data_IF_094815405800
#
_entry.id   IF_094815405800
#
_cell.length_a   1.000
_cell.length_b   1.000
_cell.length_c   1.000
_cell.angle_alpha   90.00
_cell.angle_beta   90.00
_cell.angle_gamma   90.00
#
_symmetry.space_group_name_H-M   'P 1'
#
loop_
_entity.id
_entity.type
_entity.pdbx_description
1 polymer ?
#
# COMPACT_ATOMS: atom_id res chain seq x y z
N UNK A 1 -3.83 18.17 5.95
CA UNK A 1 -3.31 16.86 6.40
C UNK A 1 -2.96 15.69 5.12
N UNK A 2 -1.63 15.41 4.86
CA UNK A 2 -1.91 14.02 3.93
C UNK A 2 -2.27 12.76 4.34
N UNK A 3 -3.19 12.22 3.09
CA UNK A 3 -3.89 10.90 3.91
C UNK A 3 -2.64 9.75 4.80
N UNK A 4 -1.56 10.15 4.33
CA UNK A 4 -0.46 9.19 5.16
C UNK A 4 -0.06 9.51 6.16
N UNK A 5 -0.80 10.94 6.97
CA UNK A 5 -0.78 11.31 8.17
C UNK A 5 -1.34 10.56 9.05
N UNK A 6 -2.46 9.79 8.44
CA UNK A 6 -3.54 8.91 9.03
C UNK A 6 -2.84 7.54 9.15
N UNK A 7 -1.73 7.26 8.96
CA UNK A 7 -1.32 6.14 9.13
C UNK A 7 0.21 5.86 9.92
N UNK A 8 0.57 5.36 11.05
CA UNK A 8 1.80 5.40 12.00
C UNK A 8 2.64 3.89 11.58
N UNK A 9 3.39 4.25 10.90
CA UNK A 9 4.22 2.62 10.55
C UNK A 9 4.83 1.98 11.71
N UNK A 10 4.85 0.95 11.83
CA UNK A 10 5.12 -0.04 12.64
C UNK A 10 6.61 -1.14 12.36
N UNK A 11 7.04 -1.96 11.59
CA UNK A 11 8.02 -2.43 11.47
C UNK A 11 7.87 -2.78 9.19
N UNK A 12 9.19 -2.59 9.52
CA UNK A 12 9.17 -3.64 7.89
C UNK A 12 9.01 -5.34 7.78
N UNK A 13 8.19 -5.68 6.94
CA UNK A 13 7.45 -6.69 7.19
C UNK A 13 7.97 -7.89 5.45
N UNK A 14 8.69 -7.02 4.61
CA UNK A 14 9.16 -7.07 3.53
C UNK A 14 9.53 -6.09 2.50
N UNK A 15 10.85 -6.84 1.49
CA UNK A 15 11.44 -5.84 0.70
C UNK A 15 11.59 -6.66 -0.78
N UNK A 16 11.37 -6.02 -1.80
CA UNK A 16 11.65 -7.05 -2.80
C UNK A 16 11.93 -5.81 -3.99
N UNK A 17 12.01 -6.33 -5.56
CA UNK A 17 12.40 -5.79 -6.42
C UNK A 17 11.41 -4.34 -6.63
N UNK A 18 10.01 -4.59 -6.52
CA UNK A 18 9.03 -3.48 -6.71
C UNK A 18 8.57 -2.37 -5.37
N UNK A 19 9.10 -2.46 -4.25
CA UNK A 19 9.25 -1.95 -3.16
C UNK A 19 9.41 -2.60 -1.69
N UNK A 20 8.84 -1.83 -0.63
CA UNK A 20 9.17 -2.00 0.49
C UNK A 20 7.32 -2.15 1.12
N UNK A 21 7.17 -3.03 1.94
CA UNK A 21 5.86 -3.57 2.54
C UNK A 21 6.22 -3.17 4.38
N UNK A 22 5.66 -2.18 4.58
CA UNK A 22 5.16 -1.99 6.35
C UNK A 22 4.13 -2.60 6.81
N UNK A 23 4.24 -2.55 8.22
CA UNK A 23 2.84 -2.84 8.61
C UNK A 23 2.58 -1.70 9.39
N UNK A 24 1.28 -0.97 9.44
CA UNK A 24 1.21 0.31 9.83
C UNK A 24 -0.48 0.13 10.75
N UNK A 25 -0.57 0.84 11.96
CA UNK A 25 -2.05 0.77 11.97
C UNK A 25 -2.54 2.19 11.53
N UNK A 26 -3.82 1.93 11.14
CA UNK A 26 -4.56 3.46 10.75
C UNK A 26 -5.22 4.59 12.09
N UNK A 27 -4.69 5.40 11.71
CA UNK A 27 -5.26 6.12 12.78
C UNK A 27 -6.21 6.97 12.93
N UNK A 28 -6.85 7.23 11.86
CA UNK A 28 -8.50 7.26 11.41
C UNK A 28 -9.55 6.66 12.07
N UNK A 29 -10.06 8.19 13.21
CA UNK A 29 -11.40 7.88 14.03
C UNK A 29 -11.95 6.94 13.60
N UNK A 30 -12.18 5.96 14.59
CA UNK A 30 -13.26 5.05 13.67
C UNK A 30 -12.50 3.72 13.57
N UNK A 31 -11.74 3.63 13.10
CA UNK A 31 -11.16 2.48 12.56
C UNK A 31 -10.63 1.59 13.71
N UNK A 32 -10.59 1.82 14.93
CA UNK A 32 -9.78 1.24 15.98
C UNK A 32 -8.49 0.94 16.22
N UNK A 33 -7.81 1.22 15.62
CA UNK A 33 -6.42 0.97 15.18
C UNK A 33 -5.98 -0.08 14.30
N UNK A 34 -6.45 -0.26 13.50
CA UNK A 34 -6.90 -1.56 12.56
C UNK A 34 -5.66 -1.95 11.77
N UNK A 35 -4.58 -3.17 11.78
CA UNK A 35 -3.59 -3.15 11.40
C UNK A 35 -3.80 -3.45 9.30
N UNK A 36 -2.66 -2.52 9.25
CA UNK A 36 -2.94 -2.40 7.43
C UNK A 36 -1.15 -2.65 6.76
N UNK A 37 -1.16 -3.35 5.64
CA UNK A 37 -0.13 -3.22 5.30
C UNK A 37 0.21 -2.22 4.25
N UNK A 38 1.57 -1.65 4.19
CA UNK A 38 1.80 -0.32 3.28
C UNK A 38 2.59 -0.91 2.25
N UNK A 39 2.40 -0.96 1.15
CA UNK A 39 3.50 -0.55 0.04
C UNK A 39 3.20 0.30 -0.44
N UNK A 40 5.19 0.63 0.23
CA UNK A 40 5.71 1.94 -0.60
C UNK A 40 6.65 1.43 -2.29
N UNK A 41 5.77 1.72 -3.30
CA UNK A 41 6.49 1.58 -4.26
C UNK A 41 7.85 2.13 -4.64
N UNK A 42 8.69 1.48 -5.62
CA UNK A 42 9.94 2.00 -6.03
C UNK A 42 9.93 2.68 -7.22
N UNK A 43 9.87 4.12 -7.25
CA UNK A 43 10.20 5.02 -9.17
C UNK A 43 11.88 4.34 -9.63
N UNK A 44 11.67 3.51 -10.68
CA UNK A 44 13.06 3.51 -11.08
C UNK A 44 13.71 4.85 -11.88
N UNK A 45 12.59 5.31 -12.85
CA UNK A 45 12.92 6.63 -13.64
C UNK A 45 11.48 7.75 -13.00
N UNK A 46 11.49 8.35 -12.12
CA UNK A 46 10.63 9.96 -12.37
C UNK A 46 10.13 10.33 -13.50
N UNK A 47 10.99 10.01 -14.72
CA UNK A 47 10.32 10.47 -15.95
C UNK A 47 9.40 9.63 -16.33
N UNK A 48 8.93 8.43 -16.52
CA UNK A 48 8.38 7.24 -17.07
C UNK A 48 7.19 7.26 -15.84
N UNK A 49 7.31 7.96 -14.88
CA UNK A 49 6.08 8.38 -14.16
C UNK A 49 5.80 6.82 -13.47
N UNK A 50 4.33 6.39 -13.28
CA UNK A 50 3.99 5.22 -12.17
C UNK A 50 4.30 3.78 -13.04
N UNK A 51 4.73 3.30 -12.32
CA UNK A 51 5.23 1.59 -13.26
C UNK A 51 3.82 1.24 -13.76
N UNK A 52 3.63 1.04 -15.25
CA UNK A 52 2.81 0.19 -15.85
C UNK A 52 2.10 -1.18 -15.02
N UNK A 53 3.63 -1.91 -14.17
CA UNK A 53 2.93 -2.90 -13.37
C UNK A 53 1.98 -2.40 -12.18
N UNK A 54 2.46 -1.41 -11.63
CA UNK A 54 1.52 -0.87 -10.37
C UNK A 54 0.32 -0.46 -10.53
N UNK A 55 0.40 0.07 -12.35
CA UNK A 55 -1.02 0.51 -12.30
C UNK A 55 -1.75 -0.50 -12.32
N UNK A 56 -1.35 -1.97 -13.15
CA UNK A 56 -2.01 -2.81 -13.51
C UNK A 56 -2.09 -3.92 -12.28
N UNK A 57 -1.63 -3.90 -11.39
CA UNK A 57 -2.19 -4.32 -9.90
C UNK A 57 -3.11 -3.72 -9.11
N UNK A 58 -2.99 -2.30 -8.86
CA UNK A 58 -4.07 -1.47 -8.54
C UNK A 58 -6.27 -1.47 -9.27
N UNK A 59 -5.69 -1.46 -10.18
CA UNK A 59 -6.57 -2.09 -11.27
C UNK A 59 -7.78 -3.39 -10.79
N UNK A 60 -6.50 -3.91 -11.08
CA UNK A 60 -6.97 -5.51 -10.84
C UNK A 60 -7.78 -5.54 -9.31
N UNK A 61 -7.16 -4.91 -8.63
CA UNK A 61 -7.50 -5.15 -7.05
C UNK A 61 -8.62 -4.52 -6.80
N UNK A 62 -9.20 -3.11 -7.70
CA UNK A 62 -9.90 -2.38 -7.58
C UNK A 62 -11.28 -3.34 -8.09
N UNK A 63 -11.46 -3.85 -8.91
CA UNK A 63 -12.51 -4.49 -9.58
C UNK A 63 -12.43 -5.82 -9.15
N UNK A 64 -11.00 -6.45 -8.16
CA UNK A 64 -11.83 -8.13 -7.91
C UNK A 64 -12.25 -7.82 -6.16
N UNK A 65 -13.63 -8.29 -6.08
CA UNK A 65 -14.47 -8.58 -4.81
C UNK A 65 -14.85 -9.74 -4.32
N UNK A 66 -13.38 -10.82 -3.90
CA UNK A 66 -13.69 -11.79 -3.37
C UNK A 66 -13.42 -11.99 -1.99
N UNK A 67 -13.60 -13.16 -0.75
CA UNK A 67 -13.45 -13.24 0.41
C UNK A 67 -11.74 -13.95 0.08
N UNK A 68 -11.42 -13.91 -0.68
CA UNK A 68 -10.34 -15.06 -1.06
C UNK A 68 -9.15 -14.36 -1.46
N UNK A 69 -9.26 -12.91 -1.74
CA UNK A 69 -8.48 -12.17 -2.73
C UNK A 69 -8.49 -10.49 -1.38
N UNK A 70 -7.28 -10.32 -1.47
CA UNK A 70 -6.83 -9.30 -0.38
C UNK A 70 -7.20 -7.70 -1.09
N UNK A 71 -7.86 -7.71 -0.18
CA UNK A 71 -8.67 -5.74 -0.18
C UNK A 71 -7.54 -5.15 0.69
#
# INVERSE_FOLDING_TARGET
MSTLDCYQRLENIGEGTYGVVFKARDLTPGNNGRIVALKKIRFENEEEGVPSTAIREISLLKETRDDNIVR
#
